data_IF_421195204844
#
_entry.id   IF_421195204844
#
_cell.length_a   1.000
_cell.length_b   1.000
_cell.length_c   1.000
_cell.angle_alpha   90.00
_cell.angle_beta   90.00
_cell.angle_gamma   90.00
#
_symmetry.space_group_name_H-M   'P 1'
#
loop_
_entity.id
_entity.type
_entity.pdbx_description
1 polymer ?
#
# COMPACT_ATOMS: atom_id res chain seq x y z
N UNK A 1 18.79 11.47 8.91
CA UNK A 1 18.05 12.74 8.01
C UNK A 1 18.13 14.19 8.46
N UNK A 2 18.29 15.08 7.61
CA UNK A 2 17.89 16.25 8.13
C UNK A 2 16.94 16.68 7.49
N UNK A 3 15.62 16.97 7.84
CA UNK A 3 14.70 17.61 7.07
C UNK A 3 14.64 19.38 7.00
N UNK A 4 14.38 19.77 5.82
CA UNK A 4 14.67 21.43 5.46
C UNK A 4 13.38 21.29 5.78
N UNK A 5 13.18 22.83 6.32
CA UNK A 5 11.68 23.05 6.59
C UNK A 5 12.11 24.95 5.19
N UNK A 6 10.84 24.99 4.34
CA UNK A 6 11.19 26.24 3.33
C UNK A 6 9.96 26.85 3.99
N UNK A 7 10.72 27.81 4.63
CA UNK A 7 9.70 29.32 4.97
C UNK A 7 8.66 29.99 4.32
N UNK A 8 9.06 29.93 3.01
CA UNK A 8 8.16 30.59 2.16
C UNK A 8 7.71 29.81 1.35
N UNK A 9 7.56 28.18 1.53
CA UNK A 9 6.66 27.61 0.73
C UNK A 9 5.35 26.65 1.93
N UNK A 10 6.14 26.93 3.27
CA UNK A 10 5.27 26.48 4.45
C UNK A 10 5.25 24.53 4.40
N UNK A 11 6.45 24.57 3.87
CA UNK A 11 6.86 23.16 3.14
C UNK A 11 8.06 22.00 3.95
N UNK A 12 7.73 21.50 4.41
CA UNK A 12 8.95 20.61 5.58
C UNK A 12 9.15 19.27 4.14
N UNK A 13 10.30 18.70 3.85
CA UNK A 13 10.70 17.85 2.92
C UNK A 13 12.16 17.20 3.06
N UNK A 14 12.40 16.21 2.44
CA UNK A 14 13.61 15.36 2.93
C UNK A 14 14.47 16.72 1.50
N UNK A 15 16.10 16.85 2.05
CA UNK A 15 16.86 17.70 1.49
C UNK A 15 16.90 17.54 -0.29
N UNK A 16 16.96 16.06 -0.27
CA UNK A 16 17.14 15.50 -1.48
C UNK A 16 15.72 16.10 -2.42
N UNK A 17 14.69 15.96 -1.41
CA UNK A 17 13.24 16.51 -2.90
C UNK A 17 12.60 15.24 -3.51
N UNK A 18 13.19 14.17 -2.60
CA UNK A 18 12.67 12.35 -3.93
C UNK A 18 11.97 11.82 -3.11
N UNK A 19 11.24 12.49 -2.20
CA UNK A 19 10.72 11.62 -1.00
C UNK A 19 9.17 12.37 -0.93
N UNK A 20 8.40 12.28 0.35
CA UNK A 20 7.20 13.20 0.67
C UNK A 20 7.44 14.27 0.85
N UNK A 21 6.75 15.51 0.61
CA UNK A 21 6.45 16.48 1.69
C UNK A 21 5.40 17.08 2.69
N UNK A 22 5.49 17.26 3.83
CA UNK A 22 4.31 17.92 4.59
C UNK A 22 4.60 19.56 3.83
N UNK A 23 3.24 19.76 3.77
CA UNK A 23 2.69 21.09 2.62
C UNK A 23 1.70 21.81 3.80
N UNK A 24 1.21 22.51 4.16
CA UNK A 24 -0.01 23.73 4.55
C UNK A 24 -0.95 23.57 3.37
N UNK A 25 -2.17 23.26 3.38
CA UNK A 25 -3.00 23.42 2.98
C UNK A 25 -4.12 24.51 3.84
N UNK A 26 -4.83 25.33 2.93
CA UNK A 26 -6.21 26.06 3.55
C UNK A 26 -7.29 25.41 2.68
N UNK A 27 -8.45 25.04 3.60
CA UNK A 27 -9.71 24.45 2.96
C UNK A 27 -10.85 25.54 3.12
N UNK A 28 -11.27 25.61 1.86
CA UNK A 28 -12.41 26.40 2.33
C UNK A 28 -13.93 25.11 1.90
N UNK A 29 -14.93 25.32 2.49
CA UNK A 29 -16.29 24.32 2.10
C UNK A 29 -17.31 25.06 2.33
N UNK A 30 -18.59 24.65 2.13
CA UNK A 30 -19.52 25.02 1.74
C UNK A 30 -20.55 24.01 2.84
N UNK A 31 -20.02 22.65 3.07
CA UNK A 31 -20.31 21.46 3.74
C UNK A 31 -20.56 21.36 5.00
N UNK A 32 -20.25 21.78 6.09
CA UNK A 32 -19.72 21.71 7.38
C UNK A 32 -19.93 23.19 8.32
N UNK A 33 -20.23 22.56 9.35
CA UNK A 33 -20.38 24.10 10.21
C UNK A 33 -19.23 24.59 10.55
N UNK A 34 -17.99 24.19 10.15
CA UNK A 34 -16.52 25.13 9.88
C UNK A 34 -16.20 24.94 8.27
N UNK A 35 -16.26 26.46 8.13
CA UNK A 35 -16.27 27.06 6.75
C UNK A 35 -14.91 26.78 6.11
N UNK A 36 -14.16 26.94 6.98
CA UNK A 36 -12.29 26.92 6.37
C UNK A 36 -11.54 26.67 7.70
N UNK A 37 -10.32 26.06 7.28
CA UNK A 37 -9.16 25.83 8.29
C UNK A 37 -7.84 25.31 7.78
N UNK A 38 -7.08 25.48 8.33
CA UNK A 38 -5.85 25.48 7.66
C UNK A 38 -5.22 23.59 8.75
N UNK A 39 -4.51 22.90 7.57
CA UNK A 39 -4.32 21.54 8.19
C UNK A 39 -2.85 21.02 7.48
N UNK A 40 -2.08 20.75 7.48
CA UNK A 40 -0.89 19.93 7.33
C UNK A 40 -1.66 18.90 6.69
N UNK A 41 -0.65 18.79 5.14
CA UNK A 41 -1.02 17.10 4.60
C UNK A 41 0.50 16.86 3.76
N UNK A 42 0.32 15.29 3.97
CA UNK A 42 1.33 14.67 2.85
C UNK A 42 0.83 14.66 1.22
N UNK A 43 1.91 15.50 1.01
CA UNK A 43 2.34 14.85 -0.49
C UNK A 43 3.11 14.61 -1.02
N UNK A 44 2.83 13.08 -1.46
CA UNK A 44 3.77 12.08 -2.23
C UNK A 44 3.04 11.51 -3.40
N UNK A 45 3.53 11.95 -4.25
CA UNK A 45 2.66 12.09 -5.59
C UNK A 45 3.62 10.53 -6.67
N UNK A 46 3.84 9.87 -5.74
CA UNK A 46 4.28 8.50 -5.74
C UNK A 46 3.15 7.68 -6.00
N UNK A 47 2.85 6.77 -7.17
CA UNK A 47 2.00 6.03 -6.99
C UNK A 47 2.33 4.88 -6.63
N UNK A 48 1.59 4.45 -5.25
CA UNK A 48 1.60 3.01 -4.55
C UNK A 48 1.34 2.33 -5.16
N UNK A 49 1.86 0.74 -5.30
CA UNK A 49 1.38 -0.63 -5.32
C UNK A 49 1.47 -1.69 -4.35
N UNK A 50 -0.29 -2.08 -4.57
CA UNK A 50 -0.55 -2.98 -3.95
C UNK A 50 -1.49 -4.00 -4.51
N UNK A 51 -0.95 -4.94 -4.27
CA UNK A 51 -1.09 -6.36 -4.98
C UNK A 51 -1.03 -7.53 -4.34
N UNK A 52 -2.28 -8.31 -4.81
CA UNK A 52 -2.41 -9.68 -4.39
C UNK A 52 -2.40 -11.20 -5.16
N UNK A 53 -1.59 -11.79 -4.91
CA UNK A 53 -1.55 -13.24 -5.56
C UNK A 53 -2.56 -14.07 -4.86
N UNK A 54 -3.60 -14.71 -5.72
CA UNK A 54 -4.41 -15.60 -5.41
C UNK A 54 -4.76 -16.84 -6.07
N UNK A 55 -4.76 -17.94 -5.52
CA UNK A 55 -4.94 -19.25 -5.75
C UNK A 55 -5.81 -19.82 -5.35
N UNK A 56 -6.72 -21.04 -5.98
CA UNK A 56 -7.63 -22.09 -5.64
C UNK A 56 -6.67 -23.02 -5.42
N UNK A 57 -7.26 -23.64 -3.99
CA UNK A 57 -7.28 -24.52 -3.50
C UNK A 57 -8.34 -25.49 -2.88
N UNK A 58 -8.22 -26.66 -4.03
CA UNK A 58 -9.70 -27.37 -4.04
C UNK A 58 -11.28 -26.53 -4.20
N UNK A 59 -10.71 -25.97 -5.25
CA UNK A 59 -12.11 -24.72 -5.85
C UNK A 59 -12.48 -23.13 -4.87
N UNK A 60 -11.66 -23.40 -3.61
CA UNK A 60 -11.66 -22.13 -2.96
C UNK A 60 -10.52 -21.19 -2.63
N UNK A 61 -10.67 -20.14 -3.45
CA UNK A 61 -9.66 -18.79 -3.63
C UNK A 61 -8.94 -18.78 -2.14
N UNK A 62 -8.16 -18.56 -2.29
CA UNK A 62 -7.15 -17.69 -0.91
C UNK A 62 -6.26 -16.97 -1.51
N UNK A 63 -5.96 -16.17 -0.54
CA UNK A 63 -5.16 -14.89 -1.07
C UNK A 63 -3.84 -15.36 -0.07
N UNK A 64 -2.75 -14.97 -0.63
CA UNK A 64 -1.21 -14.54 -0.13
C UNK A 64 -0.85 -13.06 0.44
N UNK A 65 -1.21 -13.53 1.91
CA UNK A 65 -1.09 -12.34 2.53
C UNK A 65 0.70 -12.59 3.38
N UNK A 66 0.83 -11.35 3.58
CA UNK A 66 1.96 -10.91 4.19
C UNK A 66 1.86 -10.61 5.39
N UNK A 67 2.65 -11.14 6.77
CA UNK A 67 2.73 -10.43 8.54
C UNK A 67 3.64 -9.41 8.41
N UNK A 68 3.51 -8.77 8.64
CA UNK A 68 4.19 -7.23 8.74
C UNK A 68 4.17 -6.33 9.71
N UNK A 69 5.50 -6.20 9.82
CA UNK A 69 5.58 -5.12 11.16
C UNK A 69 6.06 -3.80 10.70
N UNK A 70 4.84 -2.63 11.28
CA UNK A 70 5.31 -1.47 11.10
C UNK A 70 5.30 -0.67 11.94
N UNK A 71 5.89 0.66 12.43
CA UNK A 71 5.78 1.68 13.38
C UNK A 71 4.01 2.20 13.25
N UNK A 72 3.41 1.77 14.36
CA UNK A 72 2.40 2.22 14.65
C UNK A 72 1.27 1.20 14.87
N UNK A 73 1.79 0.29 14.42
CA UNK A 73 0.86 -0.67 14.31
C UNK A 73 0.77 -1.33 15.72
N UNK A 74 -0.90 -1.15 16.32
CA UNK A 74 -1.04 -1.98 17.96
C UNK A 74 -0.74 -2.90 18.28
N UNK A 75 -1.00 -3.59 17.59
CA UNK A 75 -0.67 -5.36 17.50
C UNK A 75 0.66 -5.76 16.62
N UNK A 76 1.59 -4.80 17.01
CA UNK A 76 3.27 -5.27 16.13
C UNK A 76 2.63 -6.08 14.80
N UNK A 77 2.39 -6.89 14.32
CA UNK A 77 2.14 -7.54 13.49
C UNK A 77 1.05 -7.81 13.06
N UNK A 78 0.70 -6.83 11.52
CA UNK A 78 -1.19 -6.80 10.88
C UNK A 78 -0.67 -7.77 9.60
N UNK A 79 -1.70 -8.39 8.81
CA UNK A 79 -1.95 -8.65 8.07
C UNK A 79 -1.85 -7.61 6.68
N UNK A 80 -1.17 -8.16 5.62
CA UNK A 80 -0.73 -7.07 4.73
C UNK A 80 -1.08 -7.82 3.32
N UNK A 81 -1.06 -6.68 1.90
CA UNK A 81 -0.97 -7.49 0.67
C UNK A 81 0.51 -8.33 0.30
N UNK A 82 -0.25 -9.33 -0.66
CA UNK A 82 1.16 -10.17 -1.38
C UNK A 82 2.95 -9.07 -1.32
N UNK A 83 2.21 -8.15 -2.15
CA UNK A 83 3.13 -7.12 -2.51
C UNK A 83 2.17 -5.66 -1.81
N UNK A 84 3.63 -4.99 -1.12
CA UNK A 84 3.43 -3.41 -1.00
C UNK A 84 4.39 -2.36 -1.10
N UNK A 85 4.66 -1.74 -1.83
CA UNK A 85 5.83 -0.78 -2.96
C UNK A 85 5.12 0.39 -3.51
N UNK A 86 6.40 0.90 -3.41
CA UNK A 86 6.43 2.29 -4.02
C UNK A 86 6.88 2.03 -5.40
N UNK A 87 6.62 2.80 -6.38
CA UNK A 87 7.23 2.84 -7.80
C UNK A 87 9.03 2.77 -7.95
N UNK A 88 9.55 3.64 -7.06
CA UNK A 88 10.96 3.31 -6.66
C UNK A 88 11.47 2.16 -6.26
N UNK A 89 10.67 1.64 -5.39
CA UNK A 89 11.14 0.37 -4.21
C UNK A 89 11.11 -0.68 -5.71
N UNK A 90 10.23 -1.06 -6.62
CA UNK A 90 9.69 -1.78 -7.58
C UNK A 90 10.37 -2.01 -9.29
N UNK A 91 10.89 -0.61 -8.85
CA UNK A 91 12.19 -0.07 -10.00
C UNK A 91 13.21 -0.59 -10.18
N UNK A 92 13.93 -0.85 -8.57
CA UNK A 92 14.86 -0.61 -8.10
C UNK A 92 15.74 0.48 -8.51
N UNK A 93 15.63 1.30 -8.58
CA UNK A 93 16.24 3.06 -8.48
C UNK A 93 17.08 3.07 -7.25
N UNK A 94 17.22 3.24 -6.32
CA UNK A 94 17.83 2.95 -5.40
C UNK A 94 19.24 1.47 -5.04
N UNK A 95 18.98 0.49 -5.80
CA UNK A 95 19.91 -0.89 -5.93
C UNK A 95 19.36 -1.45 -4.26
N UNK A 96 18.11 -1.60 -4.08
CA UNK A 96 17.56 -2.13 -3.32
C UNK A 96 17.10 -3.61 -3.72
N UNK A 97 16.96 -4.38 -2.63
CA UNK A 97 16.64 -5.48 -3.08
C UNK A 97 14.98 -5.61 -3.09
N UNK A 98 14.57 -6.57 -4.35
CA UNK A 98 13.86 -6.75 -5.31
C UNK A 98 12.10 -6.74 -3.93
N UNK A 99 11.71 -6.33 -4.31
CA UNK A 99 10.24 -7.42 -2.75
C UNK A 99 10.08 -8.45 -3.83
N UNK A 100 9.46 -9.17 -2.28
CA UNK A 100 9.16 -10.55 -2.67
C UNK A 100 7.82 -10.54 -3.74
N UNK A 101 8.00 -11.25 -4.73
CA UNK A 101 6.54 -11.94 -5.64
C UNK A 101 6.50 -10.75 -6.29
N UNK A 102 7.51 -10.12 -6.60
CA UNK A 102 7.36 -8.89 -7.56
C UNK A 102 7.24 -9.66 -9.27
N UNK A 103 7.85 -10.53 -9.78
CA UNK A 103 7.72 -11.37 -10.78
C UNK A 103 6.34 -11.43 -11.57
N UNK A 104 4.87 -11.43 -10.36
CA UNK A 104 3.79 -11.96 -10.82
C UNK A 104 2.65 -10.03 -10.75
N UNK A 105 3.88 -9.36 -11.09
CA UNK A 105 2.51 -8.11 -10.77
C UNK A 105 3.58 -7.51 -12.61
N UNK A 106 4.85 -7.61 -12.04
CA UNK A 106 5.74 -7.05 -13.94
C UNK A 106 5.69 -7.82 -15.19
N UNK A 107 4.92 -8.57 -15.24
CA UNK A 107 4.80 -9.26 -16.34
C UNK A 107 5.72 -10.51 -16.33
N UNK A 108 6.81 -10.64 -15.69
CA UNK A 108 7.86 -11.88 -16.13
C UNK A 108 7.27 -13.05 -15.79
N UNK A 109 6.01 -13.51 -14.92
CA UNK A 109 5.16 -14.49 -15.08
C UNK A 109 3.91 -14.57 -15.49
N UNK A 110 3.37 -15.55 -15.87
CA UNK A 110 2.40 -15.88 -16.77
C UNK A 110 0.95 -15.78 -15.52
N UNK A 111 0.20 -14.84 -15.43
CA UNK A 111 -0.86 -14.82 -14.63
C UNK A 111 -1.96 -14.12 -15.10
N UNK A 112 -3.49 -14.62 -14.44
CA UNK A 112 -4.38 -13.80 -14.97
C UNK A 112 -5.30 -12.81 -13.89
N UNK A 113 -5.01 -11.66 -14.82
CA UNK A 113 -5.49 -10.16 -14.13
C UNK A 113 -6.83 -10.46 -13.13
N UNK A 114 -7.29 -10.67 -11.77
CA UNK A 114 -8.79 -10.32 -11.97
C UNK A 114 -8.98 -8.91 -11.28
N UNK A 115 -8.72 -7.90 -11.11
CA UNK A 115 -8.48 -6.72 -10.79
C UNK A 115 -7.36 -5.94 -10.85
N UNK A 116 -7.51 -4.81 -11.45
CA UNK A 116 -6.53 -4.17 -11.86
C UNK A 116 -6.99 -2.42 -11.90
N UNK A 117 -6.61 -1.97 -10.73
CA UNK A 117 -7.57 -0.40 -10.49
C UNK A 117 -6.75 0.72 -9.64
N UNK A 118 -6.95 2.27 -10.06
CA UNK A 118 -6.25 3.34 -9.66
C UNK A 118 -7.12 3.74 -8.47
N UNK A 119 -6.79 3.71 -7.45
CA UNK A 119 -7.76 4.01 -6.08
C UNK A 119 -7.01 5.18 -5.34
N UNK A 120 -7.78 6.56 -5.16
CA UNK A 120 -7.51 7.53 -4.07
C UNK A 120 -7.28 6.93 -2.64
N UNK A 121 -6.32 7.54 -2.35
CA UNK A 121 -5.70 7.41 -0.88
C UNK A 121 -6.61 8.19 0.01
N UNK A 122 -6.41 8.26 1.22
CA UNK A 122 -7.13 8.97 1.99
C UNK A 122 -7.08 10.56 2.07
N UNK A 123 -7.88 11.22 1.29
CA UNK A 123 -7.58 12.42 0.56
C UNK A 123 -8.03 13.58 2.21
N UNK A 124 -8.01 13.24 3.15
CA UNK A 124 -7.89 14.10 4.15
C UNK A 124 -6.46 13.98 4.94
N UNK A 125 -5.56 13.20 4.72
CA UNK A 125 -4.38 12.58 4.83
C UNK A 125 -3.00 12.99 4.15
N UNK A 126 -3.64 12.74 2.61
CA UNK A 126 -3.06 12.76 1.72
C UNK A 126 -3.01 13.52 0.23
N UNK A 127 -2.33 14.69 -0.41
CA UNK A 127 -2.71 15.03 -0.98
C UNK A 127 -2.68 14.46 -2.81
N UNK A 128 -3.86 14.35 -3.10
CA UNK A 128 -4.18 14.01 -4.39
C UNK A 128 -3.50 12.39 -4.50
N UNK A 129 -2.99 11.42 -3.79
CA UNK A 129 -2.32 10.31 -3.89
C UNK A 129 -3.56 9.16 -4.29
N UNK A 130 -2.81 8.84 -5.07
CA UNK A 130 -3.39 7.32 -5.85
C UNK A 130 -2.71 5.62 -5.43
N UNK A 131 -3.22 4.55 -5.37
CA UNK A 131 -2.08 3.36 -5.36
C UNK A 131 -2.76 2.65 -6.17
N UNK A 132 -2.23 1.68 -7.11
CA UNK A 132 -3.03 0.81 -7.88
C UNK A 132 -2.98 -0.53 -7.00
N UNK A 133 -4.08 -0.95 -7.23
CA UNK A 133 -4.38 -1.91 -6.67
C UNK A 133 -4.71 -2.83 -7.63
N UNK A 134 -4.32 -3.87 -7.93
CA UNK A 134 -4.37 -5.39 -8.60
C UNK A 134 -4.39 -6.88 -7.64
N UNK A 135 -5.17 -7.83 -8.40
CA UNK A 135 -5.41 -8.82 -7.82
C UNK A 135 -5.10 -9.48 -9.21
N UNK A 136 -3.83 -11.11 -9.08
CA UNK A 136 -3.69 -11.67 -9.92
C UNK A 136 -3.84 -12.98 -9.40
N UNK A 137 -4.43 -14.13 -10.29
CA UNK A 137 -4.50 -15.42 -10.52
C UNK A 137 -3.79 -16.41 -10.68
N UNK A 138 -3.04 -17.35 -10.13
CA UNK A 138 -2.12 -18.52 -10.58
C UNK A 138 -3.09 -19.41 -10.88
N UNK A 139 -2.27 -20.29 -11.44
CA UNK A 139 -2.91 -21.99 -11.37
C UNK A 139 -2.81 -22.56 -10.52
N UNK A 140 -3.63 -23.41 -10.47
CA UNK A 140 -4.15 -23.92 -9.04
C UNK A 140 -3.16 -25.33 -9.09
N UNK A 141 -2.33 -25.58 -10.16
CA UNK A 141 -1.03 -26.69 -10.55
C UNK A 141 -0.05 -25.58 -10.39
N UNK A 142 0.60 -24.49 -10.55
CA UNK A 142 1.63 -24.05 -10.10
C UNK A 142 1.63 -23.90 -8.77
N UNK A 143 2.94 -24.38 -8.23
CA UNK A 143 3.94 -24.42 -7.24
C UNK A 143 3.78 -23.23 -7.28
N UNK A 144 4.16 -22.33 -5.79
CA UNK A 144 4.57 -21.00 -5.75
C UNK A 144 5.17 -21.23 -4.44
N UNK A 145 6.42 -20.88 -4.10
CA UNK A 145 7.23 -21.10 -2.40
C UNK A 145 6.94 -19.74 -2.10
N UNK A 146 5.96 -20.33 -0.71
CA UNK A 146 5.40 -19.76 0.64
C UNK A 146 6.38 -19.30 1.56
N UNK A 147 6.91 -17.48 1.48
CA UNK A 147 8.45 -17.36 2.12
C UNK A 147 8.04 -17.02 3.42
N UNK A 148 9.39 -16.96 4.11
CA UNK A 148 8.95 -16.12 5.78
C UNK A 148 8.19 -15.85 5.94
N UNK A 149 7.00 -15.13 6.82
CA UNK A 149 6.05 -14.32 6.56
C UNK A 149 5.29 -14.11 6.35
N UNK A 150 4.91 -14.89 5.09
CA UNK A 150 3.40 -15.47 4.16
C UNK A 150 2.84 -16.48 4.45
N UNK A 151 1.22 -16.14 4.10
CA UNK A 151 0.43 -17.30 4.49
C UNK A 151 -1.22 -17.31 3.34
N UNK A 152 -1.22 -18.59 3.22
CA UNK A 152 -2.32 -18.66 1.93
C UNK A 152 -3.88 -18.19 3.22
N UNK A 153 -4.62 -17.36 3.03
CA UNK A 153 -5.75 -17.21 3.83
C UNK A 153 -7.35 -17.22 2.44
N UNK A 154 -8.22 -17.81 3.07
CA UNK A 154 -9.20 -17.75 2.22
C UNK A 154 -10.03 -16.51 2.47
N UNK A 155 -10.89 -16.19 1.95
CA UNK A 155 -11.73 -15.12 1.66
C UNK A 155 -12.95 -15.31 3.22
N UNK A 156 -13.12 -16.08 3.81
CA UNK A 156 -14.56 -16.56 5.02
C UNK A 156 -12.98 -15.96 6.09
N UNK A 157 -11.70 -16.50 6.25
CA UNK A 157 -10.54 -16.21 7.05
C UNK A 157 -10.43 -15.00 7.18
N UNK A 158 -10.19 -14.27 5.83
CA UNK A 158 -10.11 -12.70 6.27
C UNK A 158 -11.30 -11.62 6.54
N UNK A 159 -12.58 -12.48 5.98
CA UNK A 159 -13.59 -11.73 7.09
C UNK A 159 -13.63 -11.83 8.21
N UNK A 160 -13.35 -13.06 9.00
CA UNK A 160 -13.57 -13.58 10.02
C UNK A 160 -12.26 -12.40 10.91
N UNK A 161 -10.89 -11.91 10.40
CA UNK A 161 -10.10 -11.55 11.04
C UNK A 161 -10.24 -10.20 11.08
N UNK A 162 -11.23 -9.53 10.07
CA UNK A 162 -11.74 -8.27 9.94
C UNK A 162 -12.96 -7.86 11.31
N UNK A 163 -13.27 -8.64 12.02
CA UNK A 163 -14.38 -8.30 13.27
C UNK A 163 -13.23 -8.21 14.27
N UNK A 164 -11.73 -8.45 14.30
CA UNK A 164 -10.84 -7.75 15.47
C UNK A 164 -10.60 -6.77 15.09
N UNK A 165 -10.35 -5.67 16.19
CA UNK A 165 -10.02 -4.96 15.25
C UNK A 165 -8.45 -4.64 15.33
N UNK A 166 -7.66 -3.90 14.74
CA UNK A 166 -6.28 -4.14 14.83
C UNK A 166 -5.19 -5.03 14.05
N UNK A 167 -6.21 -6.36 13.34
CA UNK A 167 -5.70 -7.10 12.97
C UNK A 167 -4.81 -6.85 11.25
N UNK A 168 -5.33 -5.99 10.70
CA UNK A 168 -5.20 -5.63 9.44
C UNK A 168 -4.36 -4.64 9.53
N UNK A 169 -3.63 -4.40 8.31
CA UNK A 169 -2.91 -3.20 7.99
C UNK A 169 -3.91 -2.34 7.40
N UNK A 170 -4.72 -1.20 6.99
CA UNK A 170 -6.00 -0.36 6.51
C UNK A 170 -4.68 0.51 5.49
N UNK A 171 -3.67 0.49 5.52
CA UNK A 171 -2.74 1.21 5.17
C UNK A 171 -2.35 1.38 3.28
#
# INVERSE_FOLDING_TARGET
SSAASDVYKRQICHDSGKFFSIDGIHIMTNYRNVPEWDQPIINQPEIGFLGFIVKKFNGVMHFLMQAKIEPGNLNIVQLSPTLQATRSNYTRVHGGKSPNYLEYFNGEKEVYVLVDQLQSEQGARFLHKRNRNIIVEINEDEEISVKDGFIWVSLGQIKELLRYPNVQNLD
#
